data_IF_758134826175
#
_entry.id   IF_758134826175
#
_cell.length_a   1.000
_cell.length_b   1.000
_cell.length_c   1.000
_cell.angle_alpha   90.00
_cell.angle_beta   90.00
_cell.angle_gamma   90.00
#
_symmetry.space_group_name_H-M   'P 1'
#
loop_
_entity.id
_entity.type
_entity.pdbx_description
1 polymer ?
#
# COMPACT_ATOMS: atom_id res chain seq x y z
N UNK A 1 8.94 15.14 9.16
CA UNK A 1 8.30 14.59 8.52
C UNK A 1 7.78 13.18 9.58
N UNK A 2 6.34 12.71 9.48
CA UNK A 2 5.77 11.48 9.93
C UNK A 2 5.04 10.53 9.37
N UNK A 3 4.39 9.71 10.10
CA UNK A 3 3.70 8.47 9.00
C UNK A 3 2.43 8.59 9.91
N UNK A 4 1.77 8.96 8.82
CA UNK A 4 0.09 8.66 9.47
C UNK A 4 -1.06 7.73 8.87
N UNK A 5 -1.81 7.54 9.59
CA UNK A 5 -2.67 5.94 9.44
C UNK A 5 -4.04 6.11 9.47
N UNK A 6 -4.34 7.14 10.67
CA UNK A 6 -5.87 7.25 10.80
C UNK A 6 -6.42 8.54 10.86
N UNK A 7 -7.33 8.87 10.83
CA UNK A 7 -7.97 10.33 10.70
C UNK A 7 -7.34 11.57 11.42
N UNK A 8 -7.42 10.75 13.05
CA UNK A 8 -6.87 12.13 13.67
C UNK A 8 -5.06 12.11 14.14
N UNK A 9 -4.59 11.31 13.36
CA UNK A 9 -3.09 11.06 12.79
C UNK A 9 -2.53 12.15 12.04
N UNK A 10 -3.58 11.88 10.78
CA UNK A 10 -3.34 12.74 9.04
C UNK A 10 -3.68 14.28 9.39
N UNK A 11 -4.46 14.52 10.33
CA UNK A 11 -4.89 15.77 10.76
C UNK A 11 -4.11 16.50 11.21
N UNK A 12 -3.66 15.73 12.73
CA UNK A 12 -2.71 16.28 13.29
C UNK A 12 -1.14 16.80 12.53
N UNK A 13 -0.65 15.72 11.51
CA UNK A 13 0.28 15.48 10.82
C UNK A 13 0.27 16.88 9.91
N UNK A 14 -1.00 17.18 8.94
CA UNK A 14 -1.52 18.16 8.31
C UNK A 14 -1.13 19.95 8.65
N UNK A 15 -1.56 19.81 10.32
CA UNK A 15 -1.71 21.08 11.08
C UNK A 15 0.00 21.39 11.82
N UNK A 16 0.93 20.34 11.60
CA UNK A 16 1.98 19.85 12.65
C UNK A 16 3.17 19.53 11.69
N UNK A 17 3.33 19.24 10.79
CA UNK A 17 4.48 18.61 10.08
C UNK A 17 4.25 19.04 8.18
N UNK A 18 5.87 19.15 8.01
CA UNK A 18 5.89 19.43 6.28
C UNK A 18 6.09 18.40 5.50
N UNK A 19 5.77 16.78 6.06
CA UNK A 19 6.14 15.77 4.98
C UNK A 19 4.96 14.72 6.12
N UNK A 20 4.12 14.28 4.93
CA UNK A 20 3.11 13.12 5.78
C UNK A 20 3.45 11.96 4.79
N UNK A 21 3.77 10.70 5.46
CA UNK A 21 3.86 9.22 4.17
C UNK A 21 2.39 8.44 4.62
N UNK A 22 2.12 8.42 4.05
CA UNK A 22 0.63 7.67 4.25
C UNK A 22 1.29 6.26 4.66
N UNK A 23 0.26 5.07 4.83
CA UNK A 23 0.31 4.09 5.68
C UNK A 23 0.22 3.14 4.00
N UNK A 24 0.95 2.05 4.01
CA UNK A 24 1.10 0.78 2.68
C UNK A 24 -0.76 0.07 2.89
N UNK A 25 -1.12 0.05 1.62
CA UNK A 25 -1.83 -0.84 1.47
C UNK A 25 -3.43 0.21 1.94
N UNK A 26 -3.64 1.01 1.50
CA UNK A 26 -4.34 2.11 0.90
C UNK A 26 -5.48 1.80 -0.09
N UNK A 27 -6.72 1.96 0.03
CA UNK A 27 -7.38 1.82 -1.37
C UNK A 27 -7.38 3.22 -1.90
N UNK A 28 -7.58 3.40 -3.50
CA UNK A 28 -7.43 4.67 -3.69
C UNK A 28 -8.57 5.40 -2.92
N UNK A 29 -9.65 5.31 -2.79
CA UNK A 29 -10.62 6.32 -1.84
C UNK A 29 -10.04 6.49 -0.64
N UNK A 30 -8.96 5.67 0.03
CA UNK A 30 -8.69 5.74 1.27
C UNK A 30 -7.35 6.69 0.93
N UNK A 31 -6.42 6.89 0.05
CA UNK A 31 -5.50 7.74 -0.56
C UNK A 31 -6.56 9.30 -0.60
N UNK A 32 -7.39 9.29 -1.44
CA UNK A 32 -7.76 10.36 -1.55
C UNK A 32 -8.54 11.21 -0.35
N UNK A 33 -9.15 10.13 0.51
CA UNK A 33 -9.79 10.87 2.04
C UNK A 33 -8.59 11.15 3.02
N UNK A 34 -7.12 10.28 2.77
CA UNK A 34 -6.39 10.96 3.85
C UNK A 34 -5.36 12.38 3.01
N UNK A 35 -5.43 12.55 1.65
CA UNK A 35 -5.02 13.82 1.02
C UNK A 35 -5.99 14.87 1.38
N UNK A 36 -7.01 14.75 1.27
CA UNK A 36 -7.96 15.60 1.62
C UNK A 36 -8.06 16.17 3.23
N UNK A 37 -7.99 14.86 4.14
CA UNK A 37 -7.90 14.78 5.68
C UNK A 37 -6.65 16.12 5.65
N UNK A 38 -5.47 15.36 5.15
CA UNK A 38 -4.28 16.62 5.97
C UNK A 38 -4.11 17.88 4.94
N UNK A 39 -4.94 18.23 3.91
CA UNK A 39 -4.40 19.23 2.99
C UNK A 39 -5.32 20.49 3.93
N UNK A 40 -6.93 19.40 3.98
CA UNK A 40 -7.84 20.45 4.89
C UNK A 40 -7.16 20.96 6.50
N UNK A 41 -7.02 19.74 7.18
CA UNK A 41 -6.36 20.57 8.49
C UNK A 41 -4.85 21.41 8.28
N UNK A 42 -4.06 21.49 7.43
CA UNK A 42 -3.22 22.54 7.10
C UNK A 42 -3.94 23.51 6.98
N UNK A 43 -5.12 23.94 6.15
CA UNK A 43 -5.84 25.43 5.92
C UNK A 43 -6.45 25.95 6.95
N UNK A 44 -6.93 24.66 8.09
CA UNK A 44 -7.83 25.19 9.04
C UNK A 44 -6.73 26.00 10.14
N UNK A 45 -5.41 25.19 10.09
CA UNK A 45 -3.85 25.25 10.91
C UNK A 45 -3.89 27.09 9.89
N UNK A 46 -4.34 27.83 9.15
CA UNK A 46 -3.99 29.03 8.43
C UNK A 46 -2.19 28.32 7.93
N UNK A 47 -2.08 27.20 7.35
CA UNK A 47 -0.75 26.89 6.72
C UNK A 47 -1.50 27.24 5.04
N UNK A 48 -0.70 26.88 4.19
CA UNK A 48 -1.05 27.04 2.77
C UNK A 48 -0.72 25.07 2.54
N UNK A 49 -2.40 24.97 2.26
CA UNK A 49 -2.44 22.83 2.10
C UNK A 49 -1.51 22.66 1.39
N UNK A 50 -0.55 23.06 -0.14
CA UNK A 50 0.36 22.62 -0.66
C UNK A 50 2.02 22.85 -0.04
N UNK A 51 1.72 23.55 1.00
CA UNK A 51 2.96 23.27 2.08
C UNK A 51 3.53 21.85 2.65
N UNK A 52 2.80 21.11 2.77
CA UNK A 52 2.37 19.94 2.96
C UNK A 52 2.89 18.59 2.15
N UNK A 53 3.96 18.16 1.85
CA UNK A 53 4.18 16.96 0.93
C UNK A 53 3.66 15.94 1.62
N UNK A 54 2.59 15.19 0.54
CA UNK A 54 1.99 13.88 0.94
C UNK A 54 2.68 12.87 0.37
N UNK A 55 3.30 11.84 1.01
CA UNK A 55 4.03 10.48 0.10
C UNK A 55 2.96 8.85 0.31
N UNK A 56 2.25 8.58 -0.78
CA UNK A 56 2.55 7.35 -0.29
C UNK A 56 3.30 6.42 -0.66
N UNK A 57 2.96 5.35 0.55
CA UNK A 57 3.93 4.02 0.83
C UNK A 57 3.50 3.22 0.20
N UNK A 58 3.23 2.71 -1.24
CA UNK A 58 2.97 1.63 -2.10
C UNK A 58 3.35 0.76 -2.18
N UNK A 59 3.30 -0.53 -1.63
CA UNK A 59 3.72 -1.91 -2.12
C UNK A 59 3.89 -1.90 -3.45
N UNK A 60 5.00 -2.41 -3.95
CA UNK A 60 5.28 -2.53 -5.49
C UNK A 60 6.28 -3.55 -6.00
N UNK A 61 5.64 -4.66 -6.40
CA UNK A 61 6.29 -5.97 -6.55
C UNK A 61 6.59 -6.08 -8.26
N UNK A 62 7.48 -6.05 -9.04
CA UNK A 62 7.47 -6.88 -10.22
C UNK A 62 7.52 -8.31 -10.38
N UNK A 63 6.48 -8.98 -11.66
CA UNK A 63 6.32 -10.54 -11.73
C UNK A 63 8.41 -10.82 -12.04
N UNK A 64 8.99 -10.04 -12.39
CA UNK A 64 10.61 -10.26 -12.72
C UNK A 64 11.35 -11.12 -11.67
N UNK A 65 10.52 -11.08 -10.29
CA UNK A 65 11.20 -12.01 -9.16
C UNK A 65 10.24 -13.32 -9.84
N UNK A 66 11.40 -13.97 -8.91
CA UNK A 66 10.67 -15.75 -8.90
C UNK A 66 9.47 -16.04 -8.01
N UNK A 67 8.28 -16.76 -8.39
CA UNK A 67 7.22 -17.13 -8.03
C UNK A 67 6.82 -16.98 -6.76
N UNK A 68 8.15 -17.47 -6.06
CA UNK A 68 7.36 -17.56 -4.56
C UNK A 68 7.98 -16.31 -3.82
N UNK A 69 9.17 -15.42 -4.59
CA UNK A 69 9.04 -14.08 -4.20
C UNK A 69 7.70 -13.09 -4.76
N UNK A 70 7.45 -13.52 -5.54
CA UNK A 70 6.11 -12.55 -5.98
C UNK A 70 4.96 -12.68 -5.08
N UNK A 71 4.91 -13.98 -4.96
CA UNK A 71 3.38 -14.59 -3.67
C UNK A 71 3.71 -14.27 -1.98
N UNK A 72 4.82 -14.37 -1.87
CA UNK A 72 5.61 -13.82 -0.53
C UNK A 72 5.53 -11.93 -0.32
N UNK A 73 5.87 -11.45 -1.09
CA UNK A 73 6.15 -9.69 -1.41
C UNK A 73 4.79 -8.93 -1.90
N UNK A 74 3.76 -9.67 -2.08
CA UNK A 74 2.22 -10.39 -2.48
C UNK A 74 1.65 -10.09 -1.47
N UNK A 75 1.19 -11.66 -1.47
CA UNK A 75 -0.21 -12.62 -0.54
C UNK A 75 0.62 -12.18 0.93
N UNK A 76 1.61 -12.35 1.12
CA UNK A 76 2.28 -13.00 2.20
C UNK A 76 2.49 -11.22 3.00
N UNK A 77 2.72 -10.76 2.94
CA UNK A 77 3.19 -9.33 2.84
C UNK A 77 1.80 -8.81 3.76
N UNK A 78 0.48 -8.93 2.51
CA UNK A 78 -0.50 -8.28 3.39
C UNK A 78 -1.29 -9.00 4.13
N UNK A 79 -1.14 -10.36 4.01
CA UNK A 79 -1.01 -11.47 5.49
C UNK A 79 -0.79 -10.78 6.87
N UNK A 80 0.27 -10.78 6.69
CA UNK A 80 1.03 -9.97 7.78
C UNK A 80 0.59 -8.76 8.01
N UNK A 81 0.48 -7.78 7.50
CA UNK A 81 -0.37 -6.33 7.69
C UNK A 81 -1.78 -6.74 8.17
N UNK A 82 -2.74 -7.97 7.70
CA UNK A 82 -3.63 -7.89 8.37
C UNK A 82 -3.72 -8.65 10.07
N UNK A 83 -2.53 -9.56 10.01
CA UNK A 83 -2.24 -10.14 11.35
C UNK A 83 -2.20 -9.12 12.37
N UNK A 84 -1.16 -8.01 12.25
CA UNK A 84 -0.77 -6.81 12.65
C UNK A 84 -1.53 -5.68 13.08
N UNK A 85 -2.09 -5.37 12.14
CA UNK A 85 -2.48 -3.80 11.75
C UNK A 85 -4.40 -3.74 11.13
N UNK A 86 -4.60 -5.70 11.24
CA UNK A 86 -6.00 -5.57 10.14
C UNK A 86 -7.42 -4.66 10.67
N UNK A 87 -7.32 -4.67 12.12
CA UNK A 87 -8.59 -4.03 12.18
C UNK A 87 -8.64 -2.35 11.94
N UNK A 88 -7.21 -1.58 11.94
CA UNK A 88 -7.18 -0.36 12.15
C UNK A 88 -7.18 -0.51 10.22
N UNK A 89 -6.57 -1.13 9.23
CA UNK A 89 -6.31 -1.52 8.33
C UNK A 89 -8.22 -1.47 7.52
N UNK A 90 -8.93 -2.48 7.86
CA UNK A 90 -10.23 -2.66 7.31
C UNK A 90 -10.95 -1.29 7.98
N UNK A 91 -10.85 -0.78 8.78
CA UNK A 91 -11.91 0.28 9.43
C UNK A 91 -11.04 1.52 8.22
N UNK A 92 -9.70 1.71 8.23
CA UNK A 92 -9.59 2.82 7.22
C UNK A 92 -9.87 2.95 5.75
N UNK A 93 -9.98 1.63 5.46
CA UNK A 93 -10.11 1.30 3.84
C UNK A 93 -11.53 1.31 3.88
N UNK A 94 -12.50 1.05 4.95
CA UNK A 94 -13.95 0.73 4.63
C UNK A 94 -14.36 -0.23 4.31
N UNK A 95 -13.10 -1.65 4.80
CA UNK A 95 -13.74 -3.14 4.01
C UNK A 95 -14.69 -3.49 5.14
N UNK A 96 -15.03 -4.84 4.57
CA UNK A 96 -16.14 -5.72 5.23
C UNK A 96 -15.15 -6.32 6.84
N UNK A 97 -15.60 -5.69 7.92
CA UNK A 97 -14.78 -6.87 8.88
C UNK A 97 -15.02 -8.10 9.12
N UNK A 98 -15.91 -8.84 8.73
CA UNK A 98 -16.24 -10.37 8.75
C UNK A 98 -15.60 -10.94 7.74
N UNK A 99 -14.84 -10.19 7.12
CA UNK A 99 -14.12 -10.28 5.66
C UNK A 99 -12.63 -10.97 6.65
N UNK A 100 -12.13 -9.92 7.78
CA UNK A 100 -11.38 -9.82 8.36
C UNK A 100 -11.17 -11.15 9.59
N UNK A 101 -12.59 -11.06 10.04
CA UNK A 101 -12.66 -12.29 11.00
C UNK A 101 -12.51 -13.60 10.58
N UNK A 102 -13.06 -13.87 9.20
CA UNK A 102 -12.71 -15.20 8.62
C UNK A 102 -11.44 -15.53 8.14
N UNK A 103 -10.65 -14.30 7.87
CA UNK A 103 -9.49 -14.39 7.26
C UNK A 103 -8.57 -15.05 8.92
N UNK A 104 -8.64 -14.36 9.67
CA UNK A 104 -7.99 -14.56 11.12
C UNK A 104 -8.67 -16.32 12.00
N UNK A 105 -9.82 -16.30 11.58
CA UNK A 105 -10.34 -17.83 11.86
C UNK A 105 -10.01 -19.07 11.00
N UNK A 106 -9.34 -18.75 10.16
CA UNK A 106 -8.68 -19.39 9.22
C UNK A 106 -7.52 -20.37 9.96
N UNK A 107 -7.95 -21.94 8.96
CA UNK A 107 -6.69 -22.42 9.44
C UNK A 107 -5.43 -22.59 9.12
N UNK A 108 -5.54 -21.93 8.08
CA UNK A 108 -4.35 -21.21 7.45
C UNK A 108 -3.63 -20.11 8.08
N UNK A 109 -4.19 -19.57 8.31
CA UNK A 109 -3.72 -18.12 9.57
C UNK A 109 -3.55 -18.60 10.87
N UNK A 110 -4.30 -19.37 11.48
CA UNK A 110 -4.31 -20.05 13.02
C UNK A 110 -3.53 -20.75 12.72
N UNK A 111 -2.74 -21.47 11.88
CA UNK A 111 -1.81 -22.75 12.09
C UNK A 111 -0.22 -21.78 11.87
N UNK A 112 -0.08 -20.62 11.91
CA UNK A 112 1.10 -20.07 11.46
C UNK A 112 1.94 -19.60 12.63
N UNK A 113 2.90 -20.45 12.54
CA UNK A 113 3.97 -20.31 14.29
C UNK A 113 4.45 -18.80 13.72
N UNK A 114 3.89 -17.81 13.08
CA UNK A 114 4.50 -16.45 13.22
C UNK A 114 3.66 -15.59 12.09
N UNK A 115 4.14 -14.47 11.87
CA UNK A 115 3.97 -13.77 10.65
C UNK A 115 4.17 -14.00 9.48
N UNK A 116 2.94 -14.03 8.35
CA UNK A 116 2.44 -14.54 7.13
C UNK A 116 4.01 -14.85 6.17
N UNK A 117 4.78 -13.47 6.35
CA UNK A 117 5.67 -13.33 4.87
C UNK A 117 7.11 -13.99 5.55
N UNK A 118 7.32 -14.01 6.74
CA UNK A 118 8.29 -14.61 7.86
C UNK A 118 7.99 -16.13 7.84
N UNK A 119 7.17 -16.97 7.59
CA UNK A 119 7.00 -18.07 8.40
C UNK A 119 6.43 -19.45 6.92
N UNK A 120 5.79 -18.56 5.94
CA UNK A 120 4.59 -18.99 4.88
C UNK A 120 5.95 -19.43 4.02
N UNK A 121 5.74 -20.61 3.94
CA UNK A 121 5.66 -21.00 1.91
C UNK A 121 5.14 -21.42 1.14
N UNK A 122 5.31 -21.10 0.14
CA UNK A 122 4.59 -20.74 -1.39
C UNK A 122 3.29 -21.60 -1.36
N UNK A 123 2.81 -23.19 -0.82
CA UNK A 123 1.46 -23.45 -0.54
C UNK A 123 0.56 -22.88 0.64
N UNK A 124 1.51 -22.58 1.27
CA UNK A 124 0.58 -21.11 2.80
C UNK A 124 0.41 -20.19 1.92
N UNK A 125 0.82 -19.46 1.25
CA UNK A 125 0.52 -18.04 0.42
C UNK A 125 -0.51 -17.98 -0.37
N UNK A 126 -0.67 -19.15 -1.40
CA UNK A 126 -1.29 -19.73 -2.33
C UNK A 126 -2.78 -20.34 -1.81
N UNK A 127 -2.82 -20.76 -0.26
CA UNK A 127 -4.01 -20.74 -0.02
C UNK A 127 -4.61 -19.61 1.19
N UNK A 128 -3.33 -18.66 1.52
CA UNK A 128 -3.89 -17.17 2.02
C UNK A 128 -4.54 -16.86 0.89
N UNK A 129 -3.94 -16.48 -0.29
CA UNK A 129 -5.07 -15.88 -1.45
C UNK A 129 -5.81 -16.23 -1.68
N UNK A 130 -6.55 -17.68 -1.77
CA UNK A 130 -7.63 -17.66 -1.65
C UNK A 130 -9.00 -17.49 -0.65
N UNK A 131 -7.97 -16.81 0.44
CA UNK A 131 -8.75 -16.38 2.08
C UNK A 131 -8.99 -14.61 1.75
N UNK A 132 -8.00 -13.90 0.54
CA UNK A 132 -7.81 -12.63 0.16
C UNK A 132 -9.33 -11.85 -0.69
N UNK A 133 -9.93 -11.01 -0.36
CA UNK A 133 -10.24 -10.69 -1.73
C UNK A 133 -9.59 -9.66 -2.73
N UNK A 134 -9.77 -10.13 -3.40
CA UNK A 134 -9.00 -9.60 -5.09
C UNK A 134 -8.75 -7.88 -4.62
N UNK A 135 -9.74 -7.17 -3.96
CA UNK A 135 -9.98 -5.68 -3.87
C UNK A 135 -9.19 -5.49 -3.23
N UNK A 136 -8.29 -5.95 -1.74
CA UNK A 136 -7.54 -5.77 -0.70
C UNK A 136 -6.17 -6.18 -1.26
N UNK A 137 -6.41 -6.97 -2.42
CA UNK A 137 -4.90 -7.14 -3.17
C UNK A 137 -4.50 -6.20 -4.23
N UNK A 138 -5.32 -5.41 -4.87
CA UNK A 138 -5.38 -4.32 -5.78
C UNK A 138 -4.84 -3.13 -4.85
N UNK A 139 -4.76 -3.14 -2.96
CA UNK A 139 -4.18 -2.05 -2.91
C UNK A 139 -2.50 -2.06 -3.08
N UNK A 140 -1.96 -2.31 -3.77
CA UNK A 140 -0.38 -2.78 -4.58
C UNK A 140 -0.19 -2.59 -5.72
N UNK A 141 0.77 -2.42 -6.04
CA UNK A 141 1.09 -2.32 -7.38
C UNK A 141 1.86 -4.14 -7.62
N UNK A 142 1.41 -4.57 -8.49
CA UNK A 142 2.11 -6.10 -8.88
C UNK A 142 1.79 -6.20 -10.17
N UNK A 143 3.02 -6.85 -10.63
CA UNK A 143 2.37 -7.87 -12.16
C UNK A 143 4.10 -7.06 -13.17
N UNK A 144 4.12 -7.31 -14.16
CA UNK A 144 5.20 -6.29 -15.47
C UNK A 144 5.58 -5.11 -14.65
N UNK A 145 6.47 -4.57 -15.10
CA UNK A 145 7.10 -3.56 -14.70
C UNK A 145 6.50 -2.14 -15.16
N UNK A 146 5.85 -2.58 -16.18
CA UNK A 146 4.71 -1.28 -16.90
C UNK A 146 3.77 -1.21 -16.00
N UNK A 147 2.94 -2.34 -16.19
CA UNK A 147 1.55 -2.41 -15.09
C UNK A 147 2.18 -1.76 -13.27
N UNK A 148 2.99 -2.14 -13.16
CA UNK A 148 3.41 -1.07 -11.66
C UNK A 148 4.17 0.18 -12.20
N UNK A 149 4.60 0.54 -12.99
CA UNK A 149 4.97 2.17 -13.30
C UNK A 149 3.40 2.46 -13.73
N UNK A 150 2.34 2.28 -14.25
CA UNK A 150 1.07 2.83 -14.41
C UNK A 150 0.26 3.06 -13.03
N UNK A 151 0.50 1.83 -12.06
CA UNK A 151 -0.34 2.01 -10.79
C UNK A 151 0.33 3.00 -9.88
N UNK A 152 1.78 3.25 -9.86
CA UNK A 152 2.83 4.26 -9.24
C UNK A 152 2.33 5.31 -9.89
N UNK A 153 2.08 6.04 -11.64
CA UNK A 153 1.30 7.05 -11.84
C UNK A 153 0.34 7.55 -11.35
N UNK A 154 -0.59 6.36 -11.12
CA UNK A 154 -2.03 6.30 -10.60
C UNK A 154 -2.21 7.06 -9.12
N UNK A 155 -1.29 6.95 -8.24
CA UNK A 155 -1.43 7.30 -7.33
C UNK A 155 -0.96 8.94 -7.36
N UNK A 156 -0.33 9.76 -8.03
CA UNK A 156 -0.29 11.01 -8.13
C UNK A 156 -1.54 11.72 -8.69
N UNK A 157 -2.24 11.08 -9.29
CA UNK A 157 -3.39 11.83 -9.35
C UNK A 157 -4.90 11.21 -8.60
N UNK A 158 -4.71 10.04 -7.60
CA UNK A 158 -5.40 10.30 -6.25
C UNK A 158 -4.56 11.78 -5.31
N UNK A 159 -3.69 12.11 -6.04
CA UNK A 159 -3.27 13.77 -5.06
C UNK A 159 -2.10 13.54 -3.98
N UNK A 160 -1.18 12.55 -4.06
CA UNK A 160 -0.10 12.36 -3.48
C UNK A 160 0.89 13.09 -3.90
N UNK A 161 2.00 13.61 -3.82
CA UNK A 161 3.50 14.22 -4.20
C UNK A 161 4.48 13.53 -4.44
N UNK A 162 4.67 12.00 -3.81
CA UNK A 162 5.36 11.40 -4.03
C UNK A 162 4.85 10.08 -3.75
N UNK A 163 5.61 8.90 -4.43
CA UNK A 163 5.03 7.61 -3.94
C UNK A 163 6.76 7.04 -3.61
N UNK A 164 6.64 6.00 -2.27
CA UNK A 164 7.94 5.47 -1.57
C UNK A 164 7.01 4.01 -2.21
N UNK A 165 8.14 3.12 -3.46
CA UNK A 165 8.08 2.03 -4.02
C UNK A 165 8.38 0.78 -2.75
N UNK A 166 7.56 0.30 -1.94
CA UNK A 166 7.76 -0.53 -0.75
C UNK A 166 7.72 -1.97 -1.05
N UNK A 167 8.53 -2.48 -0.51
CA UNK A 167 8.75 -4.35 -0.29
C UNK A 167 9.68 -5.06 -0.97
N UNK A 168 10.09 -3.98 -2.41
CA UNK A 168 11.26 -4.42 -2.99
C UNK A 168 12.86 -3.59 -2.71
N UNK A 169 13.73 -4.42 -3.43
CA UNK A 169 14.66 -3.45 -3.32
C UNK A 169 15.15 -2.91 -4.63
N UNK A 170 16.37 -1.65 -4.77
CA UNK A 170 16.10 -0.75 -6.23
C UNK A 170 16.47 -1.69 -7.25
N UNK A 171 17.30 -2.84 -7.47
CA UNK A 171 17.44 -4.21 -8.37
C UNK A 171 16.18 -4.36 -8.73
N UNK A 172 15.01 -4.69 -7.69
CA UNK A 172 14.13 -5.24 -8.38
C UNK A 172 13.08 -4.39 -8.82
N UNK A 173 13.26 -2.86 -8.24
CA UNK A 173 12.50 -2.11 -9.08
C UNK A 173 13.24 -1.15 -10.12
N UNK A 174 13.87 -1.59 -10.79
CA UNK A 174 14.80 -1.04 -11.83
C UNK A 174 14.02 -0.79 -13.01
N UNK A 175 13.54 -1.96 -13.75
CA UNK A 175 12.52 -2.20 -14.51
C UNK A 175 11.35 -1.41 -14.81
N UNK A 176 10.81 -0.83 -13.25
CA UNK A 176 9.92 -0.06 -13.01
C UNK A 176 9.63 1.19 -13.05
N UNK A 177 10.79 1.59 -12.89
CA UNK A 177 11.79 2.95 -12.75
C UNK A 177 11.71 4.08 -14.12
N UNK A 178 12.49 2.81 -15.17
CA UNK A 178 12.31 2.52 -16.41
C UNK A 178 11.47 2.62 -16.88
N UNK A 179 10.59 1.67 -16.39
CA UNK A 179 8.76 2.07 -17.54
C UNK A 179 8.55 3.26 -16.87
N UNK A 180 8.56 3.30 -15.63
CA UNK A 180 8.16 4.84 -15.27
C UNK A 180 8.68 5.91 -16.08
N UNK A 181 9.73 6.34 -15.94
CA UNK A 181 10.42 7.45 -17.05
C UNK A 181 9.87 7.45 -17.98
N UNK A 182 9.53 6.45 -19.12
CA UNK A 182 9.35 6.24 -20.07
C UNK A 182 7.61 7.05 -20.42
N UNK A 183 6.79 6.62 -19.46
CA UNK A 183 5.63 6.81 -19.23
C UNK A 183 5.25 8.27 -19.12
N UNK A 184 5.95 8.97 -18.47
CA UNK A 184 6.12 10.50 -18.19
C UNK A 184 6.76 10.98 -19.20
N UNK A 185 7.76 10.36 -20.44
CA UNK A 185 8.09 11.16 -21.37
C UNK A 185 7.01 10.89 -22.74
N UNK A 186 5.77 10.25 -22.37
CA UNK A 186 4.93 10.07 -23.63
C UNK A 186 5.29 8.56 -24.58
N UNK A 187 6.21 8.28 -23.68
CA UNK A 187 6.80 6.82 -24.81
C UNK A 187 5.98 5.99 -24.86
N UNK A 188 5.49 5.35 -25.78
CA UNK A 188 4.68 3.57 -25.55
C UNK A 188 5.47 2.45 -24.70
N UNK A 189 5.11 2.21 -24.11
CA UNK A 189 5.75 0.74 -23.51
C UNK A 189 6.51 -0.06 -24.18
#
# INVERSE_FOLDING_TARGET
ATTAFGPDTLAMAGRAYDVVVLHTFFADDTVVRAVDTVRTAAEQAGRDPHSVTIWSCYATVTDEVDDQTFIKKTVGRLATYLQVYGDLLVKTNNWDPALLERFRSSNVVSGLDGWADAVGDQETFERLREQLPAEWLNCAAAGSPARCAELVRHQFDLGVDGVIMHGATPRELSSTTTAFEKLEAGESA
#
